data_IF_255249946871
#
_entry.id   IF_255249946871
#
_cell.length_a   1.000
_cell.length_b   1.000
_cell.length_c   1.000
_cell.angle_alpha   90.00
_cell.angle_beta   90.00
_cell.angle_gamma   90.00
#
_symmetry.space_group_name_H-M   'P 1'
#
loop_
_entity.id
_entity.type
_entity.pdbx_description
1 polymer ?
#
# COMPACT_ATOMS: atom_id res chain seq x y z
N UNK A 1 -59.55 33.70 -32.59
CA UNK A 1 -58.11 33.78 -31.95
C UNK A 1 -57.82 33.73 -30.60
N UNK A 2 -57.26 33.50 -30.12
CA UNK A 2 -56.60 33.30 -28.61
C UNK A 2 -55.40 33.53 -28.20
N UNK A 3 -54.91 33.94 -27.42
CA UNK A 3 -55.12 33.34 -25.86
C UNK A 3 -54.50 34.42 -25.13
N UNK A 4 -55.75 35.06 -24.08
CA UNK A 4 -55.44 34.35 -22.23
C UNK A 4 -54.35 34.70 -21.68
N UNK A 5 -54.34 35.86 -20.60
CA UNK A 5 -54.04 36.41 -19.48
C UNK A 5 -52.71 35.28 -19.51
N UNK A 6 -51.42 36.20 -18.72
CA UNK A 6 -50.44 36.14 -17.59
C UNK A 6 -48.95 35.85 -17.53
N UNK A 7 -48.36 36.93 -17.08
CA UNK A 7 -47.14 37.50 -16.90
C UNK A 7 -46.38 36.95 -15.53
N UNK A 8 -45.39 35.78 -15.61
CA UNK A 8 -45.50 35.26 -14.43
C UNK A 8 -44.06 36.14 -13.87
N UNK A 9 -43.74 36.44 -12.28
CA UNK A 9 -43.04 36.23 -11.40
C UNK A 9 -41.77 35.58 -12.11
N UNK A 10 -40.74 36.25 -12.35
CA UNK A 10 -38.84 35.69 -12.50
C UNK A 10 -38.36 36.14 -11.73
N UNK A 11 -37.70 35.14 -10.60
CA UNK A 11 -36.92 34.77 -9.53
C UNK A 11 -35.86 35.35 -10.02
N UNK A 12 -34.89 36.23 -9.70
CA UNK A 12 -33.49 36.46 -10.24
C UNK A 12 -32.95 35.69 -9.48
N UNK A 13 -32.50 34.55 -9.92
CA UNK A 13 -31.46 33.54 -9.42
C UNK A 13 -30.17 33.58 -9.97
N UNK A 14 -29.14 34.57 -9.04
CA UNK A 14 -27.73 35.35 -9.74
C UNK A 14 -26.22 34.10 -9.68
N UNK A 15 -27.05 32.77 -10.83
CA UNK A 15 -25.72 32.21 -11.29
C UNK A 15 -24.46 33.06 -11.12
N UNK A 16 -23.52 32.77 -10.18
CA UNK A 16 -22.37 33.06 -9.91
C UNK A 16 -21.34 31.97 -11.38
N UNK A 17 -21.30 32.57 -12.69
CA UNK A 17 -20.66 31.62 -13.19
C UNK A 17 -19.14 32.21 -13.28
N UNK A 18 -18.32 30.94 -12.29
CA UNK A 18 -17.19 31.36 -12.20
C UNK A 18 -16.50 30.25 -13.35
N UNK A 19 -15.46 31.28 -14.30
CA UNK A 19 -15.35 30.79 -15.65
C UNK A 19 -14.06 29.96 -15.29
N UNK A 20 -13.30 28.95 -15.95
CA UNK A 20 -12.42 27.97 -16.03
C UNK A 20 -11.09 28.64 -15.13
N UNK A 21 -11.10 30.15 -15.28
CA UNK A 21 -10.02 30.69 -15.05
C UNK A 21 -9.37 30.72 -13.72
N UNK A 22 -10.90 31.25 -13.07
CA UNK A 22 -10.63 31.60 -11.57
C UNK A 22 -11.04 30.03 -10.59
N UNK A 23 -11.10 28.89 -11.29
CA UNK A 23 -10.69 27.58 -11.07
C UNK A 23 -9.32 27.34 -10.52
N UNK A 24 -8.79 27.67 -11.62
CA UNK A 24 -7.08 27.66 -11.05
C UNK A 24 -6.11 28.22 -10.89
N UNK A 25 -7.10 29.65 -10.32
CA UNK A 25 -6.49 30.56 -9.95
C UNK A 25 -7.06 30.01 -8.00
N UNK A 26 -7.71 29.52 -7.60
CA UNK A 26 -8.21 28.85 -6.58
C UNK A 26 -7.38 27.53 -5.84
N UNK A 27 -7.29 26.96 -6.63
CA UNK A 27 -6.57 25.71 -6.53
C UNK A 27 -5.13 25.89 -6.56
N UNK A 28 -4.30 27.11 -6.97
CA UNK A 28 -2.95 27.82 -7.09
C UNK A 28 -2.68 28.11 -5.65
N UNK A 29 -4.06 28.79 -4.72
CA UNK A 29 -4.02 29.21 -3.17
C UNK A 29 -3.65 28.06 -2.67
N UNK A 30 -4.81 27.37 -2.68
CA UNK A 30 -4.64 26.37 -1.59
C UNK A 30 -3.49 25.10 -1.73
N UNK A 31 -2.55 25.16 -2.94
CA UNK A 31 -2.01 24.41 -2.93
C UNK A 31 -1.85 23.06 -3.65
N UNK A 32 -2.95 22.83 -3.98
CA UNK A 32 -3.49 21.58 -5.04
C UNK A 32 -3.03 21.77 -6.28
N UNK A 33 -1.42 21.55 -6.36
CA UNK A 33 -1.70 21.57 -7.85
C UNK A 33 -2.12 20.11 -8.98
N UNK A 34 -2.14 20.50 -10.12
CA UNK A 34 -3.39 19.55 -10.82
C UNK A 34 -2.11 18.66 -10.88
N UNK A 35 -2.71 17.37 -10.12
CA UNK A 35 -1.75 16.11 -10.86
C UNK A 35 -2.20 15.42 -12.09
N UNK A 36 -1.44 15.06 -12.56
CA UNK A 36 -1.71 13.91 -14.12
C UNK A 36 -2.27 12.72 -13.76
N UNK A 37 -3.40 12.42 -13.07
CA UNK A 37 -3.47 11.15 -13.59
C UNK A 37 -2.77 9.70 -14.23
N UNK A 38 -1.62 9.17 -13.93
CA UNK A 38 -0.95 8.45 -14.24
C UNK A 38 -1.48 7.31 -14.15
N UNK A 39 -2.66 6.93 -15.08
CA UNK A 39 -2.75 5.18 -14.99
C UNK A 39 -1.55 4.43 -15.28
N UNK A 40 -1.36 3.71 -13.76
CA UNK A 40 0.05 2.62 -13.96
C UNK A 40 -1.20 1.76 -13.82
N UNK A 41 -0.82 0.99 -15.05
CA UNK A 41 -0.87 -0.53 -15.41
C UNK A 41 -0.36 -1.13 -14.13
N UNK A 42 -1.05 -2.26 -13.77
CA UNK A 42 -0.21 -2.83 -12.60
C UNK A 42 0.25 -4.35 -13.00
N UNK A 43 -0.56 -4.35 -14.01
CA UNK A 43 0.47 -5.53 -14.98
C UNK A 43 1.74 -5.33 -15.96
N UNK A 44 2.22 -4.33 -16.38
CA UNK A 44 3.39 -3.67 -16.78
C UNK A 44 4.65 -4.18 -16.36
N UNK A 45 5.63 -4.97 -17.31
CA UNK A 45 6.71 -4.87 -16.68
C UNK A 45 7.52 -4.48 -15.70
N UNK A 46 8.16 -4.92 -14.73
CA UNK A 46 8.36 -3.91 -13.55
C UNK A 46 9.75 -3.72 -14.30
N UNK A 47 10.40 -3.03 -13.98
CA UNK A 47 12.15 -2.64 -14.10
C UNK A 47 12.53 -1.68 -12.86
N UNK A 48 13.58 -1.92 -12.15
CA UNK A 48 14.32 -1.86 -11.18
C UNK A 48 14.31 -0.07 -11.09
N UNK A 49 14.63 0.15 -12.30
CA UNK A 49 14.70 1.82 -12.62
C UNK A 49 13.16 2.31 -12.43
N UNK A 50 12.15 1.80 -12.40
CA UNK A 50 11.04 2.76 -12.35
C UNK A 50 10.59 2.45 -10.85
N UNK A 51 11.20 1.42 -9.94
CA UNK A 51 10.54 1.20 -8.37
C UNK A 51 11.07 1.97 -7.80
N UNK A 52 9.93 2.26 -7.25
CA UNK A 52 9.91 3.05 -5.44
C UNK A 52 9.15 2.84 -4.73
N UNK A 53 9.62 2.54 -3.78
CA UNK A 53 9.32 1.70 -1.85
C UNK A 53 8.68 2.57 -1.24
N UNK A 54 7.31 2.60 -0.89
CA UNK A 54 6.84 3.60 0.18
C UNK A 54 7.32 3.31 1.67
N UNK A 55 7.48 1.78 2.07
CA UNK A 55 7.48 1.80 3.48
C UNK A 55 9.48 1.04 3.84
N UNK A 56 9.69 0.00 2.47
CA UNK A 56 10.63 -0.87 2.28
C UNK A 56 11.91 -0.02 2.20
N UNK A 57 12.84 0.05 2.99
CA UNK A 57 14.23 0.27 3.18
C UNK A 57 15.23 -0.45 2.27
N UNK A 58 15.24 -1.06 1.00
CA UNK A 58 15.44 -1.68 0.37
C UNK A 58 16.76 -1.33 -0.62
N UNK A 59 18.18 -1.68 -0.26
CA UNK A 59 19.28 -1.16 -1.05
C UNK A 59 19.17 -1.69 -2.53
N UNK A 60 18.67 -0.70 -3.33
CA UNK A 60 18.51 -1.01 -5.24
C UNK A 60 19.77 -1.86 -5.62
N UNK A 61 20.97 -1.97 -5.49
CA UNK A 61 21.92 -2.86 -5.74
C UNK A 61 21.54 -4.51 -5.52
N UNK A 62 21.17 -4.47 -4.25
CA UNK A 62 20.66 -6.20 -4.18
C UNK A 62 19.72 -6.53 -4.72
N UNK A 63 18.70 -5.77 -5.20
CA UNK A 63 17.76 -6.25 -6.01
C UNK A 63 17.72 -6.89 -7.93
N UNK A 64 19.38 -6.37 -8.06
CA UNK A 64 19.35 -6.64 -9.45
C UNK A 64 19.24 -8.32 -9.93
N UNK A 65 19.90 -9.10 -8.58
CA UNK A 65 19.53 -10.41 -9.55
C UNK A 65 18.23 -11.10 -9.41
N UNK A 66 17.08 -10.39 -9.00
CA UNK A 66 16.20 -10.87 -8.88
C UNK A 66 14.94 -10.97 -10.40
N UNK A 67 14.62 -11.86 -10.13
CA UNK A 67 13.45 -11.88 -11.56
C UNK A 67 12.03 -10.60 -11.20
N UNK A 68 11.21 -10.82 -12.41
CA UNK A 68 10.53 -9.77 -12.37
C UNK A 68 9.51 -10.28 -11.61
N UNK A 69 8.63 -11.36 -11.36
CA UNK A 69 7.58 -11.74 -10.26
C UNK A 69 8.10 -11.54 -8.56
N UNK A 70 9.58 -11.71 -8.61
CA UNK A 70 10.15 -11.55 -7.40
C UNK A 70 10.02 -10.04 -6.75
N UNK A 71 10.69 -9.29 -7.77
CA UNK A 71 10.00 -7.73 -8.08
C UNK A 71 8.46 -7.15 -7.52
N UNK A 72 7.76 -8.13 -8.47
CA UNK A 72 5.96 -7.72 -8.47
C UNK A 72 5.78 -8.37 -6.75
N UNK A 73 6.47 -9.19 -6.56
CA UNK A 73 5.82 -9.66 -5.30
C UNK A 73 6.51 -8.33 -4.23
N UNK A 74 7.50 -8.47 -3.82
CA UNK A 74 8.36 -6.99 -3.03
C UNK A 74 7.32 -6.08 -3.17
N UNK A 75 7.36 -5.70 -4.21
CA UNK A 75 5.99 -4.05 -4.53
C UNK A 75 4.68 -4.85 -3.87
N UNK A 76 3.87 -5.73 -4.34
CA UNK A 76 3.21 -6.53 -3.06
C UNK A 76 3.01 -6.60 -1.86
N UNK A 77 4.33 -7.12 -1.34
CA UNK A 77 4.70 -6.97 0.55
C UNK A 77 4.83 -4.90 0.51
N UNK A 78 5.46 -4.61 -0.11
CA UNK A 78 5.33 -2.86 0.22
C UNK A 78 4.20 -2.34 0.55
N UNK A 79 3.25 -2.61 -0.29
CA UNK A 79 1.84 -2.24 -0.16
C UNK A 79 0.84 -2.63 0.81
N UNK A 80 1.26 -3.94 1.14
CA UNK A 80 0.44 -4.25 2.16
C UNK A 80 1.22 -3.95 3.50
N UNK A 81 2.55 -3.49 3.75
CA UNK A 81 2.77 -3.03 4.56
C UNK A 81 2.41 -1.65 5.15
N UNK A 82 2.57 -0.76 3.89
CA UNK A 82 1.75 0.88 3.34
C UNK A 82 0.38 0.46 4.22
N UNK A 83 -0.74 -0.31 3.76
CA UNK A 83 -2.05 -0.31 4.43
C UNK A 83 -1.78 -0.36 6.02
N UNK A 84 -1.35 -1.96 6.22
CA UNK A 84 -0.83 -2.10 7.91
C UNK A 84 -0.71 -0.87 8.57
N UNK A 85 0.56 -0.20 8.33
CA UNK A 85 1.27 0.69 8.79
C UNK A 85 -0.10 1.90 9.08
N UNK A 86 -0.99 2.47 7.95
CA UNK A 86 -2.11 3.35 8.15
C UNK A 86 -2.64 2.64 8.78
N UNK A 87 -3.17 1.62 9.22
CA UNK A 87 -4.32 1.04 10.08
C UNK A 87 -3.58 1.58 11.73
N UNK A 88 -2.35 1.00 11.99
CA UNK A 88 -1.56 1.29 13.54
C UNK A 88 -1.65 2.78 13.72
N UNK A 89 -1.46 3.75 12.47
CA UNK A 89 -1.90 5.33 12.94
C UNK A 89 -3.10 5.38 12.71
N UNK A 90 -4.25 4.93 12.25
CA UNK A 90 -5.42 5.36 12.71
C UNK A 90 -5.71 4.90 14.09
N UNK A 91 -5.38 3.67 14.68
CA UNK A 91 -5.75 3.53 15.78
C UNK A 91 -4.96 4.38 17.21
N UNK A 92 -3.54 4.33 17.16
CA UNK A 92 -3.33 5.60 17.79
C UNK A 92 -4.15 6.49 17.69
N UNK A 93 -4.73 7.20 16.99
CA UNK A 93 -5.55 8.26 16.69
C UNK A 93 -6.50 7.82 17.36
N UNK A 94 -7.34 6.71 17.47
CA UNK A 94 -8.37 6.44 18.37
C UNK A 94 -7.84 6.53 20.08
N UNK A 95 -6.61 7.12 20.62
CA UNK A 95 -6.07 6.42 21.60
C UNK A 95 -5.91 5.18 21.84
N UNK A 96 -6.02 4.21 20.87
CA UNK A 96 -6.10 2.84 20.99
C UNK A 96 -4.29 2.79 21.02
N UNK A 97 -3.28 2.44 21.84
CA UNK A 97 -2.15 1.75 21.61
C UNK A 97 -2.41 0.27 21.97
N UNK A 98 -2.59 -0.22 20.45
CA UNK A 98 -1.72 -1.68 20.86
C UNK A 98 -0.83 -2.32 21.28
N UNK A 99 -1.31 -3.53 22.44
CA UNK A 99 -0.12 -3.81 22.51
C UNK A 99 0.52 -4.51 21.66
N UNK A 100 1.89 -4.17 21.47
CA UNK A 100 2.51 -5.04 20.39
C UNK A 100 3.00 -6.43 20.41
N UNK A 101 2.11 -7.18 19.76
CA UNK A 101 1.89 -8.29 19.90
C UNK A 101 3.33 -9.24 18.95
N UNK A 102 3.68 -10.33 19.37
CA UNK A 102 4.47 -10.91 19.01
C UNK A 102 5.13 -11.27 17.62
N UNK A 103 3.70 -11.42 17.19
CA UNK A 103 3.90 -11.41 15.14
C UNK A 103 3.96 -10.09 14.78
N UNK A 104 3.44 -8.87 15.45
CA UNK A 104 3.68 -7.97 15.04
C UNK A 104 4.99 -7.74 14.89
N UNK A 105 5.79 -7.81 16.01
CA UNK A 105 7.17 -7.43 16.26
C UNK A 105 8.18 -8.40 15.35
N UNK A 106 7.88 -9.62 15.46
CA UNK A 106 8.55 -10.85 14.45
C UNK A 106 8.48 -10.09 12.67
N UNK A 107 7.17 -9.40 12.09
CA UNK A 107 6.89 -8.86 11.05
C UNK A 107 7.98 -7.76 10.89
N UNK A 108 8.03 -6.75 11.81
CA UNK A 108 8.85 -5.91 12.06
C UNK A 108 10.14 -6.19 11.53
N UNK A 109 10.62 -7.07 12.14
CA UNK A 109 12.09 -7.90 12.24
C UNK A 109 12.61 -8.34 11.06
N UNK A 110 11.50 -8.90 10.41
CA UNK A 110 11.91 -9.51 9.10
C UNK A 110 11.76 -8.42 8.14
N UNK A 111 11.08 -7.40 8.33
CA UNK A 111 11.06 -6.09 7.33
C UNK A 111 12.28 -5.21 7.28
N UNK A 112 12.34 -4.92 8.12
CA UNK A 112 13.52 -3.77 8.28
C UNK A 112 14.96 -4.69 8.95
N UNK A 113 14.87 -6.23 8.92
CA UNK A 113 15.94 -6.44 9.25
C UNK A 113 16.33 -7.78 8.28
N UNK A 114 15.99 -8.41 8.77
CA UNK A 114 15.90 -9.92 7.81
C UNK A 114 15.66 -9.80 6.47
N UNK A 115 14.85 -9.08 5.78
CA UNK A 115 14.47 -8.47 4.29
C UNK A 115 15.59 -8.27 4.00
N UNK A 116 16.33 -7.34 4.62
CA UNK A 116 17.66 -6.76 3.73
C UNK A 116 18.69 -7.24 3.97
N UNK A 117 19.17 -8.04 4.76
CA UNK A 117 20.13 -9.22 4.87
C UNK A 117 20.28 -9.96 3.69
N UNK A 118 19.23 -10.69 4.05
CA UNK A 118 18.52 -11.98 3.02
C UNK A 118 19.00 -11.80 1.23
N UNK A 119 18.44 -10.20 0.90
CA UNK A 119 18.77 -9.79 0.00
C UNK A 119 20.17 -9.53 -0.37
N UNK A 120 20.89 -9.18 0.23
CA UNK A 120 22.25 -8.65 0.64
C UNK A 120 23.13 -10.00 0.22
N UNK A 121 23.17 -11.54 1.03
CA UNK A 121 23.55 -12.45 1.07
C UNK A 121 23.02 -13.15 -0.22
N UNK A 122 21.86 -12.97 -0.87
CA UNK A 122 21.60 -13.70 -2.40
C UNK A 122 22.52 -12.69 -3.07
N UNK A 123 22.43 -11.75 -2.91
CA UNK A 123 22.81 -10.69 -4.25
C UNK A 123 24.23 -11.42 -3.88
N UNK A 124 24.96 -11.59 -3.17
CA UNK A 124 26.62 -12.02 -3.06
C UNK A 124 26.68 -13.07 -3.58
N UNK A 125 25.61 -13.80 -2.96
CA UNK A 125 25.92 -15.41 -4.14
C UNK A 125 25.54 -15.39 -5.49
N UNK A 126 24.31 -14.90 -5.87
CA UNK A 126 24.16 -14.32 -7.28
C UNK A 126 25.90 -14.46 -8.32
N UNK A 127 26.78 -12.83 -7.46
CA UNK A 127 27.53 -12.69 -8.22
C UNK A 127 28.60 -13.16 -8.14
N UNK A 128 28.84 -14.28 -7.21
CA UNK A 128 30.01 -14.79 -6.62
C UNK A 128 30.38 -15.88 -8.43
N UNK A 129 31.63 -15.33 -8.89
CA UNK A 129 31.86 -16.62 -9.62
C UNK A 129 32.98 -17.58 -9.37
N UNK A 130 32.80 -18.22 -8.59
CA UNK A 130 33.61 -19.30 -7.84
C UNK A 130 33.22 -20.58 -9.28
N UNK A 131 34.73 -21.24 -9.36
CA UNK A 131 34.45 -21.90 -10.97
C UNK A 131 33.62 -22.90 -11.25
N UNK A 132 32.56 -23.25 -12.14
CA UNK A 132 32.09 -23.16 -13.04
C UNK A 132 31.83 -24.92 -13.02
N UNK A 133 31.95 -24.96 -11.54
CA UNK A 133 31.25 -26.50 -11.45
C UNK A 133 29.37 -26.32 -11.11
N UNK A 134 28.86 -27.70 -11.40
CA UNK A 134 27.56 -27.39 -11.35
C UNK A 134 26.86 -27.34 -9.72
N UNK A 135 27.51 -27.87 -8.17
CA UNK A 135 27.72 -27.30 -6.91
C UNK A 135 27.58 -26.16 -7.28
N UNK A 136 27.83 -24.64 -7.94
CA UNK A 136 27.57 -23.19 -7.47
C UNK A 136 25.94 -22.74 -8.28
N UNK A 137 25.26 -24.06 -9.27
CA UNK A 137 24.11 -23.49 -10.09
C UNK A 137 23.11 -24.22 -8.40
N UNK A 138 23.84 -25.12 -7.88
CA UNK A 138 22.57 -25.49 -7.26
C UNK A 138 22.64 -24.74 -5.90
N UNK A 139 23.72 -24.20 -5.64
CA UNK A 139 23.48 -23.15 -4.45
C UNK A 139 22.91 -22.11 -4.74
N UNK A 140 23.21 -21.74 -5.89
CA UNK A 140 22.31 -20.55 -6.18
C UNK A 140 20.49 -20.94 -6.78
N UNK A 141 20.02 -22.10 -7.10
CA UNK A 141 18.87 -22.25 -7.09
C UNK A 141 18.70 -22.50 -5.33
N UNK A 142 19.11 -22.93 -4.57
CA UNK A 142 18.73 -22.99 -3.50
C UNK A 142 18.67 -21.58 -2.60
N UNK A 143 19.42 -21.02 -2.77
CA UNK A 143 19.63 -19.21 -2.19
C UNK A 143 18.25 -18.89 -2.84
N UNK A 144 18.04 -18.89 -3.99
CA UNK A 144 16.78 -18.80 -4.65
C UNK A 144 15.49 -18.63 -4.19
N UNK A 145 15.32 -20.13 -4.01
CA UNK A 145 14.07 -20.92 -2.98
C UNK A 145 14.19 -20.54 -1.90
N UNK A 146 15.37 -20.00 -0.83
CA UNK A 146 14.99 -19.57 0.52
C UNK A 146 14.62 -18.50 0.49
N UNK A 147 15.05 -17.22 -0.22
CA UNK A 147 14.98 -16.06 -0.49
C UNK A 147 12.98 -16.16 -1.43
N UNK A 148 12.58 -17.00 -2.19
CA UNK A 148 10.88 -17.11 -2.16
C UNK A 148 10.23 -17.45 -0.79
N UNK A 149 10.75 -18.52 -0.17
CA UNK A 149 10.30 -19.15 1.28
C UNK A 149 9.87 -17.83 1.82
N UNK A 150 11.27 -16.76 2.41
CA UNK A 150 11.13 -15.98 2.99
C UNK A 150 9.72 -14.61 2.52
N UNK A 151 9.58 -14.43 1.12
CA UNK A 151 8.84 -13.40 0.62
C UNK A 151 7.89 -14.02 0.79
N UNK A 152 7.37 -15.71 0.66
CA UNK A 152 5.71 -16.00 0.80
C UNK A 152 5.40 -16.24 2.31
N UNK A 153 6.61 -16.28 3.22
CA UNK A 153 6.16 -16.32 4.58
C UNK A 153 5.45 -14.28 5.44
N UNK A 154 6.62 -13.63 4.60
CA UNK A 154 6.65 -11.91 5.41
C UNK A 154 5.10 -11.90 4.00
N UNK A 155 4.68 -12.23 3.14
CA UNK A 155 3.25 -11.81 2.55
C UNK A 155 1.99 -12.40 3.39
N UNK A 156 2.25 -13.31 3.65
CA UNK A 156 1.38 -14.78 4.03
C UNK A 156 0.74 -14.13 5.62
N UNK A 157 1.95 -13.25 6.54
CA UNK A 157 1.81 -12.77 7.85
C UNK A 157 1.11 -11.25 7.69
N UNK A 158 1.55 -10.48 6.70
CA UNK A 158 0.77 -9.30 6.65
C UNK A 158 -0.53 -10.08 5.88
N UNK A 159 -1.07 -10.82 5.19
CA UNK A 159 -2.21 -10.88 4.97
C UNK A 159 -3.51 -11.64 5.91
N UNK A 160 -2.69 -12.03 6.87
CA UNK A 160 -3.21 -12.58 8.19
C UNK A 160 -3.74 -11.44 8.74
N UNK A 161 -2.73 -10.66 9.29
CA UNK A 161 -2.49 -9.26 10.11
C UNK A 161 -3.90 -8.26 9.50
N UNK A 162 -3.86 -8.00 8.42
CA UNK A 162 -4.79 -7.51 7.95
C UNK A 162 -6.62 -7.83 7.54
N UNK A 163 -6.65 -9.44 7.42
CA UNK A 163 -7.52 -10.28 7.72
C UNK A 163 -8.22 -9.70 9.40
N UNK A 164 -6.97 -9.81 10.61
CA UNK A 164 -7.23 -10.00 11.97
C UNK A 164 -8.23 -8.42 12.06
N UNK A 165 -7.26 -7.56 11.58
CA UNK A 165 -7.98 -6.02 11.60
C UNK A 165 -9.28 -5.23 11.34
N UNK A 166 -9.59 -6.24 10.14
CA UNK A 166 -10.61 -5.89 9.42
C UNK A 166 -11.98 -6.91 10.26
N UNK A 167 -11.21 -7.96 10.78
CA UNK A 167 -12.71 -9.07 11.79
C UNK A 167 -12.29 -7.96 13.29
N UNK A 168 -11.59 -7.82 13.24
CA UNK A 168 -11.57 -6.69 14.96
C UNK A 168 -12.35 -5.61 14.45
N UNK A 169 -12.36 -5.09 13.64
CA UNK A 169 -12.99 -4.14 13.30
C UNK A 169 -14.59 -3.56 12.77
N UNK A 170 -15.01 -4.87 12.26
CA UNK A 170 -16.21 -5.46 12.34
C UNK A 170 -17.04 -5.83 13.28
N UNK A 171 -15.85 -6.45 14.24
CA UNK A 171 -16.26 -7.02 15.76
C UNK A 171 -17.00 -5.68 16.54
N UNK A 172 -15.72 -4.66 16.54
CA UNK A 172 -16.05 -3.70 17.39
C UNK A 172 -17.68 -2.89 17.14
N UNK A 173 -17.88 -2.20 15.97
CA UNK A 173 -18.98 -2.34 15.27
C UNK A 173 -20.12 -2.79 15.51
N UNK A 174 -20.19 -4.16 15.44
CA UNK A 174 -21.12 -5.34 16.57
C UNK A 174 -21.69 -4.91 17.65
N UNK A 175 -20.29 -4.67 18.42
CA UNK A 175 -20.58 -4.56 19.40
C UNK A 175 -21.34 -3.24 20.42
N UNK A 176 -20.97 -2.00 19.41
CA UNK A 176 -21.88 -0.69 19.40
C UNK A 176 -22.99 -0.65 19.04
N UNK A 177 -23.37 -1.99 17.56
CA UNK A 177 -24.77 -1.82 17.42
C UNK A 177 -25.74 -2.40 18.83
N UNK A 178 -25.02 -3.18 19.34
CA UNK A 178 -25.40 -3.83 20.26
C UNK A 178 -25.58 -3.49 21.55
N UNK A 179 -25.04 -2.68 22.08
CA UNK A 179 -24.87 -1.60 23.10
C UNK A 179 -26.00 -0.30 22.79
N UNK A 180 -26.05 0.13 21.59
CA UNK A 180 -27.13 0.48 21.39
C UNK A 180 -28.42 0.44 21.25
N UNK A 181 -28.77 -1.02 21.50
CA UNK A 181 -30.15 -1.15 20.85
C UNK A 181 -30.31 -2.01 22.06
N UNK A 182 -29.42 -2.30 23.58
CA UNK A 182 -29.98 -2.55 24.69
C UNK A 182 -30.33 -1.31 25.65
N UNK A 183 -29.91 0.08 25.04
CA UNK A 183 -30.47 0.99 25.88
C UNK A 183 -31.57 1.94 24.94
N UNK A 184 -32.11 1.42 23.62
CA UNK A 184 -33.26 1.91 23.23
C UNK A 184 -34.58 0.88 24.04
N UNK A 185 -34.58 0.37 24.74
CA UNK A 185 -35.65 -0.41 25.17
C UNK A 185 -35.83 -0.17 26.95
#
# INVERSE_FOLDING_TARGET
MSILIGIGIVTTVTTFYLGKKGWHALHKAVGISPGVLTYQDYDAPLSLSKLSWQQLNLHKQHLKNLSEPQLRQLKRIDEKVTRYQAYQKSLQAQHKTPAVTEQQFVLNKMLHTRLPEMLASHHHLANINISADNADNEKKAEANQLLQQVFNNIEQRLDRLLEQMESQQLQELRVMKNYINSHDS
#
